data_IF_623428664885
#
_entry.id   IF_623428664885
#
_cell.length_a   1.000
_cell.length_b   1.000
_cell.length_c   1.000
_cell.angle_alpha   90.00
_cell.angle_beta   90.00
_cell.angle_gamma   90.00
#
_symmetry.space_group_name_H-M   'P 1'
#
loop_
_entity.id
_entity.type
_entity.pdbx_description
1 polymer ?
#
# COMPACT_ATOMS: atom_id res chain seq x y z
N UNK A 1 -0.41 -9.16 -15.57
CA UNK A 1 0.28 -8.85 -14.45
C UNK A 1 0.92 -7.33 -14.96
N UNK A 2 0.56 -6.34 -13.23
CA UNK A 2 0.96 -4.86 -13.62
C UNK A 2 2.09 -4.97 -12.98
N UNK A 3 2.27 -5.67 -12.11
CA UNK A 3 3.81 -5.44 -11.24
C UNK A 3 3.98 -4.28 -10.76
N UNK A 4 2.50 -3.07 -10.09
CA UNK A 4 3.07 -1.86 -9.70
C UNK A 4 3.72 -1.40 -11.07
N UNK A 5 3.31 -1.24 -12.41
CA UNK A 5 3.50 -0.63 -13.33
C UNK A 5 3.03 0.49 -13.79
N UNK A 6 2.88 1.66 -13.73
CA UNK A 6 2.34 2.68 -14.75
C UNK A 6 2.16 2.78 -16.12
N UNK A 7 3.29 2.63 -16.81
CA UNK A 7 3.11 2.91 -17.74
C UNK A 7 2.60 1.55 -18.88
N UNK A 8 2.62 -0.02 -17.92
CA UNK A 8 2.29 -0.75 -18.43
C UNK A 8 0.49 -0.69 -17.72
N UNK A 9 0.06 -0.24 -16.80
CA UNK A 9 -1.47 0.10 -16.80
C UNK A 9 -1.93 1.12 -17.50
N UNK A 10 -1.29 1.91 -18.16
CA UNK A 10 -1.21 2.98 -18.57
C UNK A 10 -1.80 2.57 -20.04
N UNK A 11 -0.50 1.74 -20.82
CA UNK A 11 -0.89 0.79 -22.19
C UNK A 11 -1.71 0.24 -21.77
N UNK A 12 -2.20 -1.07 -20.78
CA UNK A 12 -3.39 -1.79 -20.78
C UNK A 12 -4.98 -0.79 -21.17
N UNK A 13 -4.69 0.33 -20.19
CA UNK A 13 -5.83 0.84 -20.00
C UNK A 13 -6.20 1.54 -22.08
N UNK A 14 -5.57 2.34 -22.33
CA UNK A 14 -5.13 2.50 -23.06
C UNK A 14 -5.95 1.48 -24.59
N UNK A 15 -5.40 0.45 -24.55
CA UNK A 15 -5.76 -0.89 -25.40
C UNK A 15 -7.03 -1.64 -25.11
N UNK A 16 -7.42 -1.20 -23.63
CA UNK A 16 -9.04 -1.78 -23.81
C UNK A 16 -9.85 -1.53 -24.29
N UNK A 17 -10.73 -3.00 -24.52
CA UNK A 17 -12.46 -2.32 -25.46
C UNK A 17 -13.02 -1.92 -24.56
N UNK A 18 -12.91 -1.66 -22.73
CA UNK A 18 -14.35 -2.03 -22.01
C UNK A 18 -13.55 -0.34 -20.60
N UNK A 19 -12.31 -0.49 -20.90
CA UNK A 19 -11.71 0.70 -19.82
C UNK A 19 -11.31 2.43 -20.75
N UNK A 20 -11.23 3.30 -19.61
CA UNK A 20 -10.68 4.77 -20.43
C UNK A 20 -10.21 5.15 -19.05
N UNK A 21 -9.58 6.25 -19.25
CA UNK A 21 -9.15 7.58 -18.23
C UNK A 21 -10.04 8.20 -18.41
N UNK A 22 -10.69 8.67 -17.30
CA UNK A 22 -11.56 9.84 -17.36
C UNK A 22 -10.72 11.11 -16.58
N UNK A 23 -10.97 12.31 -16.69
CA UNK A 23 -10.28 13.15 -15.56
C UNK A 23 -10.85 13.50 -14.59
N UNK A 24 -10.05 13.55 -13.67
CA UNK A 24 -10.79 13.70 -12.20
C UNK A 24 -10.96 15.52 -11.77
N UNK A 25 -12.04 15.57 -11.72
CA UNK A 25 -12.30 16.72 -10.35
C UNK A 25 -12.43 17.03 -9.19
N UNK A 26 -11.22 17.65 -8.18
CA UNK A 26 -11.22 17.31 -6.91
C UNK A 26 -12.73 18.19 -6.58
N UNK A 27 -13.54 17.47 -6.29
CA UNK A 27 -14.81 17.78 -6.20
C UNK A 27 -16.04 16.51 -5.79
N UNK A 28 -15.84 15.55 -6.46
CA UNK A 28 -16.84 14.55 -7.22
C UNK A 28 -16.87 13.31 -6.53
N UNK A 29 -16.03 13.18 -5.15
CA UNK A 29 -15.99 11.78 -4.53
C UNK A 29 -14.88 11.83 -3.03
N UNK A 30 -14.29 12.69 -3.13
CA UNK A 30 -13.44 12.42 -1.93
C UNK A 30 -13.88 11.80 -0.88
N UNK A 31 -15.25 12.63 -0.30
CA UNK A 31 -16.11 11.99 0.73
C UNK A 31 -16.40 10.41 0.78
N UNK A 32 -16.80 9.95 -0.24
CA UNK A 32 -17.35 8.46 -0.28
C UNK A 32 -16.51 7.46 -0.44
N UNK A 33 -14.99 7.78 -0.90
CA UNK A 33 -13.78 7.27 -0.68
C UNK A 33 -13.30 6.93 0.43
N UNK A 34 -13.06 7.72 1.61
CA UNK A 34 -12.34 7.94 2.78
C UNK A 34 -10.79 7.94 2.52
N UNK A 35 -10.83 8.50 1.05
CA UNK A 35 -9.29 8.76 0.70
C UNK A 35 -9.04 9.99 -0.48
N UNK A 36 -8.51 10.82 -0.20
CA UNK A 36 -8.62 12.34 -1.37
C UNK A 36 -6.98 11.34 -2.33
N UNK A 37 -8.02 11.13 -3.82
CA UNK A 37 -7.08 10.77 -4.94
C UNK A 37 -6.09 11.59 -5.47
N UNK A 38 -5.17 11.58 -5.64
CA UNK A 38 -3.57 12.46 -5.66
C UNK A 38 -3.42 12.67 -7.24
N UNK A 39 -4.61 12.10 -8.33
CA UNK A 39 -4.12 12.06 -9.75
C UNK A 39 -5.02 12.61 -10.79
N UNK A 40 -5.07 13.63 -11.27
CA UNK A 40 -5.40 14.29 -12.35
C UNK A 40 -6.40 13.31 -13.60
N UNK A 41 -6.24 12.10 -13.36
CA UNK A 41 -7.18 11.06 -14.00
C UNK A 41 -7.35 9.33 -13.58
N UNK A 42 -8.68 9.02 -13.72
CA UNK A 42 -8.69 7.84 -12.69
C UNK A 42 -9.32 6.57 -13.83
N UNK A 43 -8.86 5.50 -13.50
CA UNK A 43 -9.63 4.64 -14.87
C UNK A 43 -11.52 4.49 -14.64
N UNK A 44 -11.78 4.39 -15.70
CA UNK A 44 -13.36 3.76 -15.58
C UNK A 44 -13.63 3.51 -17.18
N UNK A 45 -15.16 2.60 -16.80
CA UNK A 45 -15.56 1.68 -18.03
C UNK A 45 -15.67 2.67 -19.29
N UNK A 46 -15.64 2.56 -20.45
CA UNK A 46 -15.62 2.90 -21.67
C UNK A 46 -17.83 3.03 -21.45
N UNK A 47 -18.54 4.36 -21.48
CA UNK A 47 -19.64 4.73 -21.90
C UNK A 47 -19.99 2.94 -22.93
N UNK A 48 -21.30 2.64 -22.39
CA UNK A 48 -21.62 1.81 -23.66
C UNK A 48 -22.51 2.09 -24.36
N UNK A 49 -21.80 2.15 -25.85
CA UNK A 49 -22.48 2.80 -27.00
C UNK A 49 -24.05 2.31 -27.48
N UNK A 50 -23.92 0.58 -26.83
CA UNK A 50 -24.82 -0.22 -27.87
C UNK A 50 -25.92 -0.66 -26.22
N UNK A 51 -27.18 0.16 -26.15
CA UNK A 51 -27.81 -0.58 -25.47
C UNK A 51 -29.48 -1.05 -26.26
N UNK A 52 -29.31 -1.37 -27.39
CA UNK A 52 -30.24 -1.48 -28.71
C UNK A 52 -30.70 -3.14 -28.87
N UNK A 53 -29.67 -3.75 -28.20
CA UNK A 53 -29.08 -5.39 -27.99
C UNK A 53 -30.30 -6.55 -27.10
N UNK A 54 -30.69 -5.61 -26.30
CA UNK A 54 -31.28 -6.43 -24.67
C UNK A 54 -30.55 -7.47 -24.31
N UNK A 55 -29.19 -7.55 -24.36
CA UNK A 55 -28.34 -8.27 -24.00
C UNK A 55 -27.81 -7.40 -23.58
N UNK A 56 -26.87 -6.52 -22.65
CA UNK A 56 -25.84 -5.83 -22.38
C UNK A 56 -25.37 -6.19 -21.12
N UNK A 57 -24.22 -7.16 -20.72
CA UNK A 57 -23.63 -7.43 -19.96
C UNK A 57 -23.13 -6.19 -19.09
N UNK A 58 -23.44 -5.34 -18.47
CA UNK A 58 -22.00 -4.04 -17.74
C UNK A 58 -20.86 -5.32 -17.74
N UNK A 59 -19.90 -4.27 -18.17
CA UNK A 59 -18.54 -4.96 -18.18
C UNK A 59 -17.83 -5.02 -16.63
N UNK A 60 -16.94 -6.17 -15.93
CA UNK A 60 -16.71 -6.59 -15.09
C UNK A 60 -15.36 -6.49 -15.44
N UNK A 61 -14.44 -6.12 -14.24
CA UNK A 61 -13.01 -6.25 -14.27
C UNK A 61 -12.42 -7.14 -13.57
N UNK A 62 -11.85 -8.28 -13.34
CA UNK A 62 -11.29 -9.12 -12.25
C UNK A 62 -9.61 -8.42 -12.27
N UNK A 63 -9.32 -8.10 -11.29
CA UNK A 63 -7.64 -8.01 -11.35
C UNK A 63 -6.95 -8.82 -10.73
N UNK A 64 -6.41 -9.32 -11.14
CA UNK A 64 -5.42 -10.81 -10.72
C UNK A 64 -3.91 -10.61 -9.60
N UNK A 65 -4.02 -9.61 -8.98
CA UNK A 65 -3.21 -9.20 -7.58
C UNK A 65 -2.11 -8.44 -8.16
N UNK A 66 -0.93 -9.12 -7.51
CA UNK A 66 0.28 -8.08 -7.49
C UNK A 66 0.54 -7.30 -7.60
N UNK A 67 -0.26 -6.12 -7.04
CA UNK A 67 -0.08 -4.68 -7.80
C UNK A 67 1.76 -4.24 -6.40
N UNK A 68 2.11 -4.33 -5.68
CA UNK A 68 3.28 -3.93 -4.67
C UNK A 68 4.42 -5.03 -5.02
N UNK A 69 4.98 -4.59 -6.09
CA UNK A 69 6.37 -5.66 -6.57
C UNK A 69 7.20 -4.76 -7.37
N UNK A 70 7.48 -4.76 -8.55
CA UNK A 70 9.04 -4.25 -8.88
C UNK A 70 8.88 -3.19 -9.91
N UNK A 71 7.44 -2.61 -10.34
CA UNK A 71 7.34 -1.53 -11.33
C UNK A 71 7.25 -0.45 -11.18
N UNK A 72 7.33 -0.23 -9.33
CA UNK A 72 7.80 0.97 -9.18
C UNK A 72 6.68 2.28 -8.85
N UNK A 73 5.71 1.70 -9.67
CA UNK A 73 4.24 2.81 -9.27
C UNK A 73 3.53 2.18 -8.89
N UNK A 74 3.69 2.22 -7.04
CA UNK A 74 2.71 0.85 -6.18
C UNK A 74 1.86 1.56 -6.33
N UNK A 75 1.32 2.19 -5.26
CA UNK A 75 0.65 3.63 -5.14
C UNK A 75 -0.39 4.04 -5.91
N UNK A 76 0.06 4.52 -6.98
CA UNK A 76 -0.24 4.94 -8.47
C UNK A 76 -1.27 3.90 -8.89
N UNK A 77 -0.84 2.77 -8.94
CA UNK A 77 -1.66 1.15 -9.76
C UNK A 77 -2.76 1.35 -8.58
N UNK A 78 -2.22 0.72 -7.17
CA UNK A 78 -3.48 0.79 -6.30
C UNK A 78 -4.11 1.38 -5.93
N UNK A 79 -4.30 3.04 -5.90
CA UNK A 79 -4.92 3.47 -5.64
C UNK A 79 -6.19 4.13 -6.94
N UNK A 80 -5.63 3.40 -8.36
CA UNK A 80 -6.28 3.63 -9.50
C UNK A 80 -7.06 2.47 -9.23
N UNK A 81 -7.06 1.20 -8.83
CA UNK A 81 -7.62 0.23 -8.71
C UNK A 81 -9.00 0.64 -7.56
N UNK A 82 -8.28 0.83 -6.00
CA UNK A 82 -9.38 1.29 -5.21
C UNK A 82 -10.16 2.42 -5.44
N UNK A 83 -9.87 3.41 -6.21
CA UNK A 83 -11.37 4.53 -6.72
C UNK A 83 -11.87 3.75 -7.46
N UNK A 84 -11.55 2.93 -8.72
CA UNK A 84 -12.14 2.03 -9.85
C UNK A 84 -13.24 1.05 -8.95
N UNK A 85 -13.28 0.40 -7.92
CA UNK A 85 -13.47 -0.48 -7.23
C UNK A 85 -14.85 -0.13 -6.26
N UNK A 86 -14.52 0.94 -5.86
CA UNK A 86 -15.07 1.87 -4.89
C UNK A 86 -16.56 2.72 -5.84
N UNK A 87 -15.99 3.16 -6.87
CA UNK A 87 -17.18 3.24 -7.82
C UNK A 87 -18.22 2.36 -8.79
N UNK A 88 -17.25 1.15 -8.79
CA UNK A 88 -18.36 -0.22 -9.24
C UNK A 88 -17.88 -1.80 -8.36
N UNK A 89 -18.50 -1.20 -7.27
CA UNK A 89 -17.94 -2.41 -6.14
C UNK A 89 -18.85 -3.85 -6.50
N UNK A 90 -19.42 -3.62 -7.48
CA UNK A 90 -20.55 -5.13 -8.12
C UNK A 90 -19.44 -5.39 -9.35
N UNK A 91 -18.58 -4.66 -9.98
CA UNK A 91 -18.12 -5.42 -11.23
C UNK A 91 -16.70 -5.50 -11.14
N UNK A 92 -15.76 -4.37 -10.22
CA UNK A 92 -14.67 -4.63 -10.05
C UNK A 92 -14.02 -5.72 -9.27
N UNK A 93 -13.45 -6.67 -9.27
CA UNK A 93 -13.18 -7.46 -8.18
C UNK A 93 -11.60 -7.66 -8.07
N UNK A 94 -10.78 -7.91 -6.70
CA UNK A 94 -9.69 -8.02 -6.86
C UNK A 94 -9.51 -9.27 -5.92
N UNK A 95 -8.30 -10.24 -6.84
CA UNK A 95 -7.59 -11.29 -6.36
C UNK A 95 -6.56 -11.25 -5.13
N UNK A 96 -6.30 -11.29 -4.48
CA UNK A 96 -4.86 -11.17 -3.95
C UNK A 96 -3.93 -11.66 -4.24
N UNK A 97 -2.50 -11.34 -5.09
CA UNK A 97 -1.45 -12.02 -5.39
C UNK A 97 -0.86 -12.86 -4.48
N UNK A 98 0.42 -13.12 -4.67
CA UNK A 98 1.39 -14.03 -3.71
C UNK A 98 2.16 -12.60 -3.34
N UNK A 99 2.32 -11.80 -4.30
CA UNK A 99 3.22 -10.75 -3.40
C UNK A 99 2.87 -10.06 -2.45
N UNK A 100 1.49 -9.63 -2.89
CA UNK A 100 0.67 -8.67 -1.87
C UNK A 100 -0.17 -9.22 -0.43
N UNK A 101 0.17 -10.75 -0.62
CA UNK A 101 -0.08 -11.50 0.68
C UNK A 101 1.36 -11.45 1.57
N UNK A 102 2.27 -11.40 0.28
CA UNK A 102 3.92 -11.40 1.10
C UNK A 102 4.38 -10.24 1.92
N UNK A 103 3.70 -9.20 1.19
CA UNK A 103 4.05 -7.47 1.76
C UNK A 103 2.70 -7.39 2.75
N UNK A 104 1.95 -7.96 3.14
CA UNK A 104 0.87 -7.61 4.79
C UNK A 104 1.51 -7.83 5.75
N UNK A 105 2.36 -8.80 5.93
CA UNK A 105 3.43 -9.15 6.86
C UNK A 105 4.46 -7.90 7.57
N UNK A 106 4.68 -6.54 6.25
CA UNK A 106 5.39 -5.45 7.47
C UNK A 106 4.98 -4.93 8.01
N UNK A 107 3.57 -5.21 8.64
CA UNK A 107 2.54 -4.20 9.99
C UNK A 107 3.03 -5.17 10.61
N UNK A 108 3.08 -6.89 10.82
CA UNK A 108 3.32 -7.58 12.08
C UNK A 108 4.82 -7.15 11.98
N UNK A 109 5.64 -7.38 11.16
CA UNK A 109 7.08 -7.27 12.01
C UNK A 109 7.87 -5.66 11.77
N UNK A 110 7.27 -5.25 11.33
CA UNK A 110 7.48 -3.58 11.99
C UNK A 110 6.77 -3.09 12.80
N UNK A 111 5.40 -3.46 13.23
CA UNK A 111 4.53 -3.08 13.85
C UNK A 111 3.54 -1.90 13.17
N UNK A 112 2.19 -1.49 14.15
CA UNK A 112 1.22 -0.29 13.38
C UNK A 112 2.21 0.69 13.66
N UNK A 113 3.38 1.63 14.22
CA UNK A 113 3.63 2.50 14.30
C UNK A 113 2.80 3.41 15.54
N UNK A 114 3.52 4.38 16.31
CA UNK A 114 2.90 4.85 17.58
C UNK A 114 1.58 5.80 17.01
N UNK A 115 1.18 5.58 16.13
CA UNK A 115 -0.30 5.89 15.91
C UNK A 115 -1.82 5.15 15.95
N UNK A 116 -1.36 4.36 16.97
CA UNK A 116 -2.71 3.29 17.43
C UNK A 116 -2.89 4.06 18.60
N UNK A 117 -2.36 4.73 19.34
CA UNK A 117 -2.67 5.37 20.84
C UNK A 117 -4.20 5.44 20.61
N UNK A 118 -5.24 4.65 21.06
CA UNK A 118 -6.61 3.88 21.40
C UNK A 118 -7.00 5.52 22.10
N UNK A 119 -8.01 6.39 21.87
CA UNK A 119 -8.00 7.38 22.04
C UNK A 119 -9.44 7.41 23.27
N UNK A 120 -9.50 6.00 23.39
CA UNK A 120 -10.57 6.01 24.49
C UNK A 120 -9.99 5.02 25.89
N UNK A 121 -8.09 5.46 26.30
CA UNK A 121 -7.57 4.84 27.20
C UNK A 121 -7.12 5.83 28.29
N UNK A 122 -7.49 7.02 27.74
CA UNK A 122 -7.69 8.56 28.79
C UNK A 122 -8.92 9.77 29.04
N UNK A 123 -9.93 8.86 29.42
CA UNK A 123 -10.81 9.88 29.83
C UNK A 123 -10.90 9.05 31.39
N UNK A 124 -9.99 10.00 32.02
CA UNK A 124 -9.98 10.43 33.80
C UNK A 124 -8.29 10.97 33.89
N UNK A 125 -8.02 12.23 33.48
CA UNK A 125 -7.54 13.41 34.65
C UNK A 125 -7.24 14.51 33.56
N UNK A 126 -7.90 15.73 33.76
CA UNK A 126 -7.32 17.27 34.37
C UNK A 126 -7.01 17.75 32.94
N UNK A 127 -7.72 19.16 32.39
CA UNK A 127 -7.66 20.24 32.92
C UNK A 127 -6.34 21.05 31.97
N UNK A 128 -6.61 21.57 30.91
CA UNK A 128 -6.42 22.99 29.87
C UNK A 128 -4.67 23.13 30.19
N UNK A 129 -4.25 22.62 29.01
CA UNK A 129 -3.26 23.61 28.31
C UNK A 129 -2.87 22.44 26.58
N UNK A 130 -2.72 23.63 25.62
CA UNK A 130 -2.15 23.19 24.32
C UNK A 130 -2.17 22.20 24.14
N UNK A 131 -2.95 21.36 23.13
CA UNK A 131 -2.98 20.49 21.99
C UNK A 131 -1.68 20.84 21.17
N UNK A 132 -1.23 19.62 21.35
CA UNK A 132 0.55 19.85 20.87
C UNK A 132 0.30 18.56 19.58
N UNK A 133 0.54 18.50 18.51
CA UNK A 133 0.28 17.69 17.28
C UNK A 133 1.74 16.87 17.84
N UNK A 134 1.56 15.74 18.16
CA UNK A 134 2.97 14.70 18.10
C UNK A 134 3.30 14.46 16.56
N UNK A 135 4.44 14.70 16.25
CA UNK A 135 4.45 14.90 14.55
C UNK A 135 4.60 13.38 14.38
N UNK A 136 4.51 12.95 13.28
CA UNK A 136 4.31 11.67 12.49
C UNK A 136 5.76 10.93 12.60
N UNK A 137 6.79 11.91 12.67
CA UNK A 137 8.25 11.18 12.91
C UNK A 137 8.28 10.90 14.26
N UNK A 138 8.04 11.20 15.22
CA UNK A 138 7.76 10.26 16.67
C UNK A 138 7.31 8.50 16.27
N UNK A 139 6.33 8.59 15.40
CA UNK A 139 5.79 7.08 15.00
C UNK A 139 6.59 6.14 14.32
N UNK A 140 7.03 6.90 13.49
CA UNK A 140 8.19 6.15 12.53
C UNK A 140 9.38 5.26 13.68
N UNK A 141 9.84 6.24 14.55
CA UNK A 141 10.80 6.05 15.46
C UNK A 141 11.16 4.74 16.30
N UNK A 142 9.94 3.95 16.40
CA UNK A 142 9.38 2.78 17.38
C UNK A 142 10.50 1.89 16.99
N UNK A 143 10.98 0.90 17.89
CA UNK A 143 11.59 -0.05 17.39
C UNK A 143 10.68 -0.81 16.76
N UNK A 144 11.13 -1.26 15.84
CA UNK A 144 10.85 -2.67 15.55
C UNK A 144 10.41 -3.90 16.34
N UNK A 145 9.19 -4.54 16.40
CA UNK A 145 9.44 -6.18 17.66
C UNK A 145 10.16 -7.09 17.35
N UNK A 146 10.70 -7.73 18.43
CA UNK A 146 11.30 -9.11 18.07
C UNK A 146 10.73 -9.88 17.05
N UNK A 147 11.28 -10.68 16.19
CA UNK A 147 10.76 -11.23 15.41
C UNK A 147 11.29 -12.94 15.01
N UNK A 148 10.50 -13.50 15.14
CA UNK A 148 11.36 -14.55 15.14
C UNK A 148 12.00 -15.62 13.57
N UNK A 149 12.42 -15.09 12.96
CA UNK A 149 12.24 -15.25 11.84
C UNK A 149 11.18 -15.78 10.55
N UNK A 150 11.17 -16.05 9.42
CA UNK A 150 9.97 -16.08 8.41
C UNK A 150 9.61 -17.33 7.99
N UNK A 151 8.76 -18.05 8.67
CA UNK A 151 8.88 -19.97 8.09
C UNK A 151 8.34 -20.41 7.81
N UNK A 152 8.32 -20.08 6.34
CA UNK A 152 8.59 -20.45 5.05
C UNK A 152 10.41 -20.85 4.99
N UNK A 153 10.91 -20.04 5.55
CA UNK A 153 12.53 -20.61 5.08
C UNK A 153 12.94 -21.30 6.53
N UNK A 154 12.19 -22.00 7.39
CA UNK A 154 12.30 -22.99 8.42
C UNK A 154 13.06 -23.94 8.00
N UNK A 155 14.60 -24.52 8.19
CA UNK A 155 15.48 -24.90 7.75
C UNK A 155 16.15 -25.08 6.56
N UNK A 156 15.91 -23.81 5.83
CA UNK A 156 16.97 -23.92 4.70
C UNK A 156 18.37 -23.02 4.25
N UNK A 157 18.70 -22.53 5.93
CA UNK A 157 20.07 -21.67 6.39
C UNK A 157 19.93 -20.60 5.39
N UNK A 158 18.89 -19.87 5.22
CA UNK A 158 19.09 -18.58 4.72
C UNK A 158 18.57 -17.57 5.46
N UNK A 159 19.03 -16.37 5.22
CA UNK A 159 19.07 -15.27 6.18
C UNK A 159 17.37 -14.97 6.99
N UNK A 160 17.11 -15.16 7.67
CA UNK A 160 15.50 -14.78 7.67
C UNK A 160 15.03 -16.11 8.17
N UNK A 161 15.75 -17.49 8.62
CA UNK A 161 15.52 -18.93 8.79
C UNK A 161 15.53 -18.08 10.24
N UNK A 162 13.83 -19.15 10.73
CA UNK A 162 13.32 -19.22 12.33
C UNK A 162 14.94 -20.15 13.15
N UNK A 163 15.39 -21.15 12.29
CA UNK A 163 16.33 -21.77 13.25
C UNK A 163 17.18 -20.87 13.80
N UNK A 164 18.21 -20.35 12.35
CA UNK A 164 19.24 -19.36 12.39
C UNK A 164 18.96 -17.99 13.84
N UNK A 165 17.63 -17.52 13.33
CA UNK A 165 17.49 -16.06 14.97
C UNK A 165 17.07 -17.39 15.84
N UNK A 166 16.97 -18.00 16.44
CA UNK A 166 16.56 -19.02 17.51
C UNK A 166 18.36 -19.29 17.74
N UNK A 167 19.42 -19.65 17.10
CA UNK A 167 20.80 -19.94 17.20
C UNK A 167 21.06 -18.57 17.33
N UNK A 168 20.58 -17.39 17.64
CA UNK A 168 21.34 -16.56 17.72
C UNK A 168 21.58 -15.33 17.09
N UNK A 169 20.89 -15.36 15.76
CA UNK A 169 20.87 -14.53 14.95
C UNK A 169 20.27 -13.42 14.78
N UNK A 170 20.26 -12.16 15.31
CA UNK A 170 19.91 -10.62 15.83
C UNK A 170 19.10 -10.26 14.36
N UNK A 171 18.11 -9.97 13.82
CA UNK A 171 17.47 -9.13 12.94
C UNK A 171 17.67 -7.76 13.55
N UNK A 172 17.47 -6.90 12.72
CA UNK A 172 17.83 -5.51 13.01
C UNK A 172 16.62 -4.81 13.66
N UNK A 173 16.57 -4.44 14.69
CA UNK A 173 15.45 -3.84 15.63
C UNK A 173 15.18 -2.35 15.25
N UNK A 174 15.87 -1.63 14.08
CA UNK A 174 15.68 -0.56 13.64
C UNK A 174 14.28 -0.98 12.65
N UNK A 175 13.33 0.12 12.34
CA UNK A 175 12.39 -0.20 11.48
C UNK A 175 12.91 -0.77 10.08
N UNK A 176 13.85 0.52 9.47
CA UNK A 176 14.27 0.87 7.94
C UNK A 176 15.10 0.36 7.72
N UNK A 177 16.10 -0.24 8.05
CA UNK A 177 16.79 -1.67 8.47
C UNK A 177 16.31 -2.66 8.00
N UNK A 178 15.39 -3.23 9.02
CA UNK A 178 14.38 -4.25 8.88
C UNK A 178 13.34 -4.25 7.54
N UNK A 179 13.37 -3.32 7.08
CA UNK A 179 12.00 -2.84 5.94
C UNK A 179 12.61 -3.02 4.74
N UNK A 180 14.15 -2.70 4.95
CA UNK A 180 15.17 -2.57 3.70
C UNK A 180 15.50 -4.01 3.33
N UNK A 181 15.61 -4.73 4.19
CA UNK A 181 15.99 -5.97 4.57
C UNK A 181 14.61 -7.08 4.01
N UNK A 182 13.26 -6.94 4.43
CA UNK A 182 12.50 -7.46 4.03
C UNK A 182 12.29 -7.25 2.79
N UNK A 183 12.08 -6.38 2.03
CA UNK A 183 12.11 -6.19 0.66
C UNK A 183 12.90 -7.14 -0.27
N UNK A 184 14.54 -6.95 -0.06
CA UNK A 184 15.45 -7.39 -0.35
C UNK A 184 15.46 -8.95 -0.24
N UNK A 185 16.04 -9.63 0.94
CA UNK A 185 16.01 -10.82 1.04
C UNK A 185 15.11 -11.91 1.36
N UNK A 186 13.44 -11.14 1.69
CA UNK A 186 12.87 -12.05 2.01
C UNK A 186 10.89 -11.87 1.19
N UNK A 187 11.26 -10.83 0.41
CA UNK A 187 10.28 -10.82 -0.44
C UNK A 187 10.53 -10.24 -1.96
N UNK A 188 11.67 -10.54 -2.42
CA UNK A 188 12.33 -10.21 -3.37
C UNK A 188 12.19 -9.18 -4.64
N UNK A 189 11.74 -7.84 -3.59
CA UNK A 189 11.64 -6.71 -4.15
C UNK A 189 12.41 -5.69 -4.18
N UNK A 190 13.94 -5.80 -4.30
CA UNK A 190 15.08 -4.86 -3.72
C UNK A 190 14.96 -3.77 -3.88
N UNK A 191 14.61 -3.07 -4.70
CA UNK A 191 14.16 -2.07 -5.30
C UNK A 191 12.95 -1.24 -4.88
N UNK A 192 11.64 -1.77 -4.00
CA UNK A 192 10.69 -1.40 -3.73
C UNK A 192 10.77 0.12 -2.48
N UNK A 193 11.85 -0.24 -2.32
CA UNK A 193 12.21 0.82 -0.87
C UNK A 193 12.67 2.04 -1.39
N UNK A 194 13.38 1.97 -2.77
CA UNK A 194 13.49 3.69 -3.12
C UNK A 194 12.47 3.73 -3.79
N UNK A 195 11.95 3.32 -4.65
CA UNK A 195 10.57 3.27 -5.48
C UNK A 195 9.67 4.27 -5.06
N UNK A 196 8.93 3.34 -3.60
CA UNK A 196 8.20 4.12 -2.59
C UNK A 196 8.37 5.78 -2.47
N UNK A 197 10.12 5.49 -2.20
CA UNK A 197 10.68 6.87 -1.72
C UNK A 197 10.32 7.75 -3.00
N UNK A 198 10.66 7.31 -4.15
CA UNK A 198 10.05 7.87 -5.50
C UNK A 198 9.26 8.30 -5.72
N UNK A 199 8.00 7.53 -5.30
CA UNK A 199 6.22 8.31 -5.50
C UNK A 199 6.18 9.12 -4.35
N UNK A 200 6.74 8.77 -2.89
CA UNK A 200 6.08 9.88 -1.79
C UNK A 200 6.99 11.36 -2.58
N UNK A 201 7.96 11.31 -3.08
CA UNK A 201 8.28 12.43 -3.50
C UNK A 201 7.83 13.60 -4.61
N UNK A 202 7.34 12.66 -5.70
CA UNK A 202 6.31 12.84 -6.82
C UNK A 202 4.75 13.60 -5.96
N UNK A 203 4.66 12.63 -4.69
CA UNK A 203 3.55 12.79 -4.36
C UNK A 203 3.58 14.80 -3.31
N UNK A 204 4.64 14.24 -3.15
CA UNK A 204 4.73 15.55 -2.31
C UNK A 204 6.22 16.21 -2.73
N UNK A 205 6.12 17.28 -3.89
CA UNK A 205 6.96 17.87 -4.31
C UNK A 205 8.00 18.56 -3.58
N UNK A 206 6.94 19.50 -2.42
CA UNK A 206 8.29 20.36 -1.63
C UNK A 206 8.43 19.84 -0.49
N UNK A 207 7.93 18.80 -0.11
CA UNK A 207 8.37 17.88 1.03
C UNK A 207 9.83 16.98 0.73
N UNK A 208 10.68 17.21 2.04
CA UNK A 208 11.74 16.23 2.00
C UNK A 208 11.56 15.13 2.48
N UNK A 209 11.55 13.83 1.58
CA UNK A 209 11.14 12.45 1.64
C UNK A 209 12.66 11.26 2.39
N UNK A 210 11.88 11.16 3.76
CA UNK A 210 12.99 10.63 4.74
C UNK A 210 12.97 8.83 4.66
N UNK A 211 14.04 8.41 4.86
CA UNK A 211 12.93 6.64 4.82
C UNK A 211 12.39 6.26 6.41
N UNK A 212 12.20 6.68 6.97
CA UNK A 212 11.53 6.93 7.86
C UNK A 212 9.49 7.66 7.79
N UNK A 213 9.81 7.98 6.31
CA UNK A 213 8.48 8.21 6.02
C UNK A 213 7.87 7.25 4.90
N UNK A 214 8.88 6.45 4.35
CA UNK A 214 8.82 5.60 3.65
C UNK A 214 8.30 4.21 4.69
N UNK A 215 8.94 3.63 5.76
CA UNK A 215 8.44 3.30 6.49
C UNK A 215 6.96 3.14 6.88
N UNK A 216 6.98 4.40 6.89
CA UNK A 216 5.38 5.10 7.85
C UNK A 216 4.55 5.01 6.56
N UNK A 217 5.00 5.33 5.35
CA UNK A 217 3.48 4.33 4.55
C UNK A 217 3.42 3.34 4.06
N UNK A 218 4.63 2.36 4.19
CA UNK A 218 4.39 1.03 4.46
C UNK A 218 3.35 0.55 5.40
N UNK A 219 3.51 1.19 6.83
CA UNK A 219 2.68 0.35 7.58
C UNK A 219 1.20 1.25 7.20
N UNK A 220 1.38 2.37 6.97
CA UNK A 220 -0.30 2.97 6.58
C UNK A 220 -1.23 1.85 5.64
N UNK A 221 -0.18 1.81 4.38
CA UNK A 221 -1.16 0.74 3.37
C UNK A 221 -1.14 -0.04 3.95
N UNK A 222 -0.42 -0.85 5.14
CA UNK A 222 -0.29 -2.53 5.06
C UNK A 222 -1.79 -2.41 6.69
N UNK A 223 -1.69 -1.65 6.98
CA UNK A 223 -2.71 -1.46 8.11
C UNK A 223 -4.40 -1.89 8.15
N UNK A 224 -4.97 -2.47 8.45
CA UNK A 224 -6.21 -2.88 8.08
C UNK A 224 -7.29 -1.54 7.85
N UNK A 225 -6.50 -0.40 7.82
CA UNK A 225 -7.37 0.64 7.29
C UNK A 225 -7.26 1.53 5.92
N UNK A 226 -6.06 0.64 5.38
CA UNK A 226 -5.04 1.09 4.76
C UNK A 226 -5.44 0.59 3.00
N UNK A 227 -4.33 0.95 2.03
CA UNK A 227 -4.89 0.57 0.83
C UNK A 227 -4.78 -1.01 0.32
N UNK A 228 -3.95 -1.81 1.38
CA UNK A 228 -4.26 -3.23 1.73
C UNK A 228 -5.06 -3.64 2.91
N UNK A 229 -5.54 -3.26 3.47
CA UNK A 229 -6.98 -3.43 4.72
C UNK A 229 -8.20 -3.63 4.26
#
# INVERSE_FOLDING_TARGET
>A
DVEGDRDYLTRFVQQSQILQFTPYCQGDSSEELGFVFPYDHHIDFLPNKNNDDGLTNDPILVYGGDVWDQGGSDLYVIRQLLSFQARYPNRVFFIMGNRDINKMRILSELGPGSTDTNPQANQDKNDGDHKTFTTAAAAAAAAAPAHGGVYWFRGTDREGDPNRVQAGEALSTNPVDRLKWMLQKTMGSPQAFQYRKEELQLEQPNAVISDEDVVTSYRQSCHPRGEMG
#
